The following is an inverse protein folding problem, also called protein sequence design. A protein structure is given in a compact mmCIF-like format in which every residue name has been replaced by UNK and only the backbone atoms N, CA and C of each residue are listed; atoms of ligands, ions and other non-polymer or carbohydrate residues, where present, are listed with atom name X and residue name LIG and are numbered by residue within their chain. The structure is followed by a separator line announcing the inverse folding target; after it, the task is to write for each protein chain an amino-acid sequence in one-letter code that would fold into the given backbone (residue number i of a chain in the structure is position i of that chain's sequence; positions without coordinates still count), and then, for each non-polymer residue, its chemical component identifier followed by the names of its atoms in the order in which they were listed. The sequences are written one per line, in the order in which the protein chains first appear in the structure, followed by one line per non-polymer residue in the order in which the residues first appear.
data_IF_863678103212
#
_entry.id   IF_863678103212
#
_cell.length_a   1.000
_cell.length_b   1.000
_cell.length_c   1.000
_cell.angle_alpha   90.00
_cell.angle_beta   90.00
_cell.angle_gamma   90.00
#
_symmetry.space_group_name_H-M   'P 1'
#
loop_
_entity.id
_entity.type
_entity.pdbx_description
1 polymer ?
#
# COMPACT_ATOMS: atom_id res chain seq x y z
N UNK A 1 -41.29 56.96 -20.47
CA UNK A 1 -39.61 56.34 -21.15
C UNK A 1 -39.76 54.85 -21.27
N UNK A 2 -39.61 54.31 -21.77
CA UNK A 2 -39.56 52.73 -21.12
C UNK A 2 -38.46 52.34 -21.93
N UNK A 3 -37.23 51.26 -21.17
CA UNK A 3 -36.61 51.12 -21.61
C UNK A 3 -36.74 49.71 -22.48
N UNK A 4 -35.58 50.12 -23.95
CA UNK A 4 -36.23 48.41 -24.43
C UNK A 4 -35.63 47.08 -23.18
N UNK A 5 -36.14 46.12 -23.25
CA UNK A 5 -35.55 44.80 -22.58
C UNK A 5 -34.73 44.12 -23.81
N UNK A 6 -33.50 44.05 -23.73
CA UNK A 6 -32.47 43.31 -24.94
C UNK A 6 -32.68 41.95 -24.84
N UNK A 7 -33.24 41.01 -25.34
CA UNK A 7 -33.89 39.65 -25.60
C UNK A 7 -32.44 39.20 -26.11
N UNK A 8 -31.37 39.01 -25.41
CA UNK A 8 -30.08 38.03 -25.63
C UNK A 8 -30.77 36.76 -26.91
N UNK A 9 -30.35 36.19 -27.69
CA UNK A 9 -30.69 35.44 -28.52
C UNK A 9 -29.96 34.12 -27.82
N UNK A 10 -30.58 33.24 -27.47
CA UNK A 10 -29.93 31.91 -26.72
C UNK A 10 -29.56 31.59 -28.46
N UNK A 11 -28.47 31.03 -29.02
CA UNK A 11 -28.28 30.68 -30.34
C UNK A 11 -27.85 29.02 -29.43
N UNK A 12 -28.72 27.77 -30.08
CA UNK A 12 -28.95 26.95 -29.81
C UNK A 12 -27.22 26.10 -30.57
N UNK A 13 -27.00 25.20 -30.00
CA UNK A 13 -26.16 23.91 -30.54
C UNK A 13 -26.48 23.40 -32.25
N UNK A 14 -25.19 23.32 -33.07
CA UNK A 14 -25.86 22.80 -34.08
C UNK A 14 -25.71 21.17 -34.02
N UNK A 15 -26.41 20.17 -34.77
CA UNK A 15 -26.17 18.55 -34.43
C UNK A 15 -24.49 18.32 -34.99
N UNK A 16 -24.70 19.22 -35.91
CA UNK A 16 -23.08 18.97 -36.14
C UNK A 16 -21.87 19.18 -35.19
N UNK A 17 -21.74 19.82 -34.60
CA UNK A 17 -21.35 21.02 -33.46
C UNK A 17 -21.03 19.96 -31.95
N UNK A 18 -22.29 19.43 -31.93
CA UNK A 18 -22.40 18.41 -31.01
C UNK A 18 -21.48 16.71 -30.99
N UNK A 19 -21.75 16.32 -32.22
CA UNK A 19 -20.95 15.01 -33.14
C UNK A 19 -19.50 15.34 -33.30
N UNK A 20 -19.02 16.79 -33.40
CA UNK A 20 -17.56 16.55 -33.56
C UNK A 20 -17.07 16.94 -31.67
N UNK A 21 -18.09 17.17 -30.73
CA UNK A 21 -17.48 17.70 -29.72
C UNK A 21 -17.43 15.97 -29.39
N UNK A 22 -19.08 15.32 -29.37
CA UNK A 22 -18.67 13.70 -28.90
C UNK A 22 -17.61 12.83 -29.55
N UNK A 23 -16.86 12.81 -30.61
CA UNK A 23 -16.17 12.58 -31.20
C UNK A 23 -14.47 12.78 -30.66
N UNK A 24 -14.75 14.26 -30.01
CA UNK A 24 -13.49 14.61 -29.55
C UNK A 24 -13.02 13.99 -27.88
N UNK A 25 -14.51 14.26 -27.46
CA UNK A 25 -14.65 13.83 -25.80
C UNK A 25 -14.29 11.78 -25.82
N UNK A 26 -14.37 11.30 -26.84
CA UNK A 26 -13.86 9.76 -27.12
C UNK A 26 -12.33 9.31 -27.31
N UNK A 27 -12.32 10.48 -28.10
CA UNK A 27 -10.48 10.08 -28.16
C UNK A 27 -10.06 10.83 -26.73
N UNK A 28 -10.52 11.76 -26.52
CA UNK A 28 -9.55 12.35 -24.81
C UNK A 28 -9.47 11.35 -24.10
N UNK A 29 -10.94 10.58 -23.93
CA UNK A 29 -11.09 9.54 -22.70
C UNK A 29 -9.88 8.09 -23.46
N UNK A 30 -10.01 7.33 -24.66
CA UNK A 30 -9.17 6.63 -24.99
C UNK A 30 -7.80 6.92 -24.66
N UNK A 31 -7.41 8.08 -24.54
CA UNK A 31 -6.19 8.23 -23.93
C UNK A 31 -5.78 8.54 -22.84
N UNK A 32 -6.51 8.98 -22.00
CA UNK A 32 -6.70 9.28 -20.55
C UNK A 32 -7.51 8.21 -19.86
N UNK A 33 -8.62 7.64 -19.76
CA UNK A 33 -8.63 6.73 -18.82
C UNK A 33 -7.95 5.80 -18.35
N UNK A 34 -6.63 4.69 -19.50
CA UNK A 34 -5.54 4.29 -19.23
C UNK A 34 -4.33 4.69 -17.63
N UNK A 35 -4.44 5.96 -18.49
CA UNK A 35 -3.07 6.71 -18.06
C UNK A 35 -3.95 6.67 -16.07
N UNK A 36 -5.21 7.25 -16.13
CA UNK A 36 -5.61 7.58 -14.90
C UNK A 36 -5.63 6.11 -14.52
N UNK A 37 -6.17 5.30 -14.85
CA UNK A 37 -6.18 3.92 -13.79
C UNK A 37 -5.29 3.27 -13.42
N UNK A 38 -3.73 3.55 -13.88
CA UNK A 38 -2.66 3.45 -14.08
C UNK A 38 -2.27 3.96 -12.23
N UNK A 39 -2.46 5.63 -12.10
CA UNK A 39 -2.41 6.01 -11.11
C UNK A 39 -2.85 6.01 -10.31
N UNK A 40 -4.18 5.65 -10.52
CA UNK A 40 -5.41 5.30 -9.68
C UNK A 40 -4.64 3.96 -8.72
N UNK A 41 -4.66 2.88 -9.45
CA UNK A 41 -3.98 1.56 -8.84
C UNK A 41 -2.52 2.06 -8.29
N UNK A 42 -1.30 2.72 -8.60
CA UNK A 42 -0.41 2.82 -7.71
C UNK A 42 -0.56 3.58 -6.76
N UNK A 43 -1.54 4.83 -6.86
CA UNK A 43 -2.12 5.38 -5.24
C UNK A 43 -2.69 4.40 -4.12
N UNK A 44 -3.18 3.18 -4.70
CA UNK A 44 -4.21 2.36 -3.81
C UNK A 44 -3.04 1.30 -3.02
N UNK A 45 -1.90 1.19 -4.08
CA UNK A 45 -0.74 0.80 -3.81
C UNK A 45 0.38 1.09 -2.35
N UNK A 46 0.55 2.44 -2.89
CA UNK A 46 1.00 3.59 -2.10
C UNK A 46 0.13 3.19 -0.29
N UNK A 47 -1.27 3.34 -0.53
CA UNK A 47 -1.89 3.54 0.43
C UNK A 47 -1.78 2.04 1.23
N UNK A 48 -1.99 1.26 1.03
CA UNK A 48 -1.34 -0.18 1.55
C UNK A 48 -0.13 -0.19 2.38
N UNK A 49 0.58 0.26 1.73
CA UNK A 49 2.30 0.17 2.16
C UNK A 49 1.86 1.24 3.52
N UNK A 50 1.37 2.18 3.51
CA UNK A 50 1.14 3.44 4.76
C UNK A 50 0.65 2.21 5.64
N UNK A 51 -0.69 1.85 5.28
CA UNK A 51 -1.08 1.16 6.51
C UNK A 51 -0.63 0.41 6.68
N UNK A 52 0.52 -0.50 6.39
CA UNK A 52 1.36 -1.82 7.17
C UNK A 52 2.26 -1.01 7.56
N UNK A 53 2.68 0.13 7.12
CA UNK A 53 3.47 0.81 8.21
C UNK A 53 3.18 1.60 9.28
N UNK A 54 1.91 1.87 9.37
CA UNK A 54 1.42 2.42 10.75
C UNK A 54 0.84 1.29 11.69
N UNK A 55 0.58 0.37 11.26
CA UNK A 55 0.08 -1.29 11.92
C UNK A 55 1.33 -1.58 12.60
N UNK A 56 2.44 -1.34 12.14
CA UNK A 56 4.32 -1.44 12.91
C UNK A 56 4.32 -0.86 13.84
N UNK A 57 4.11 0.49 13.42
CA UNK A 57 4.28 1.87 14.31
C UNK A 57 3.59 1.76 15.40
N UNK A 58 2.29 1.28 14.84
CA UNK A 58 1.58 0.95 16.33
C UNK A 58 1.51 0.03 17.15
N UNK A 59 2.37 -1.16 16.58
CA UNK A 59 2.47 -2.40 17.57
C UNK A 59 3.65 -2.24 18.34
N UNK A 60 4.60 -1.30 17.61
CA UNK A 60 6.08 -1.18 18.28
C UNK A 60 5.78 0.19 19.49
N UNK A 61 4.49 0.95 19.39
CA UNK A 61 4.35 1.87 20.43
C UNK A 61 3.50 1.00 21.70
N UNK A 62 2.53 0.42 21.20
CA UNK A 62 2.03 -0.48 22.14
C UNK A 62 3.21 -1.35 23.01
N UNK A 63 4.32 -1.82 22.32
CA UNK A 63 5.14 -2.74 23.16
C UNK A 63 6.22 -1.68 24.23
N UNK A 64 6.17 -0.50 24.04
CA UNK A 64 6.84 0.74 24.47
C UNK A 64 5.59 0.86 25.88
N UNK A 65 4.42 1.50 25.38
CA UNK A 65 4.21 1.74 26.23
C UNK A 65 3.67 0.86 27.38
N UNK A 66 2.99 -0.24 26.98
CA UNK A 66 2.71 -2.02 27.84
C UNK A 66 4.57 -2.25 28.68
N UNK A 67 5.29 -2.07 27.92
CA UNK A 67 6.69 -2.20 28.63
C UNK A 67 6.70 -3.50 28.39
N UNK A 68 6.16 -4.32 27.55
CA UNK A 68 6.23 -6.11 27.21
C UNK A 68 6.53 -5.98 25.52
N UNK A 69 6.95 -7.50 25.55
CA UNK A 69 6.74 -7.65 23.93
C UNK A 69 5.31 -7.62 23.69
N UNK A 70 5.20 -7.27 22.05
CA UNK A 70 4.08 -7.45 21.08
C UNK A 70 4.54 -7.89 20.29
N UNK A 71 3.26 -8.74 20.08
CA UNK A 71 3.25 -9.14 18.16
C UNK A 71 2.76 -8.55 17.14
N UNK A 72 3.00 -7.94 16.29
CA UNK A 72 2.34 -7.69 14.65
C UNK A 72 1.87 -9.32 14.17
N UNK A 73 0.89 -9.76 14.31
CA UNK A 73 0.59 -10.86 13.89
C UNK A 73 0.24 -10.78 12.12
N UNK A 74 0.49 -11.77 11.35
CA UNK A 74 -0.03 -11.51 9.83
C UNK A 74 -0.66 -12.85 9.55
N UNK A 75 -2.03 -12.74 8.72
CA UNK A 75 -2.65 -14.15 8.52
C UNK A 75 -3.70 -13.95 7.13
N UNK A 76 -3.88 -14.66 6.63
CA UNK A 76 -4.95 -14.71 5.53
C UNK A 76 -6.34 -14.58 6.32
N UNK A 77 -6.83 -13.68 5.57
CA UNK A 77 -8.37 -13.10 6.34
C UNK A 77 -9.75 -14.15 6.61
N UNK A 78 -9.67 -15.58 7.28
CA UNK A 78 -10.73 -15.85 7.24
C UNK A 78 -12.47 -15.58 6.23
N UNK A 79 -12.61 -14.17 6.93
CA UNK A 79 -13.85 -13.70 6.47
C UNK A 79 -13.84 -13.37 4.80
N UNK A 80 -12.33 -12.67 4.24
CA UNK A 80 -12.42 -12.32 3.07
C UNK A 80 -11.21 -13.07 2.30
N UNK A 81 -11.08 -13.90 1.30
CA UNK A 81 -10.64 -14.90 0.47
C UNK A 81 -9.19 -13.88 -0.05
N UNK A 82 -8.41 -14.48 -0.14
CA UNK A 82 -6.86 -13.58 -0.95
C UNK A 82 -6.75 -12.12 -0.30
N UNK A 83 -7.40 -11.82 0.90
CA UNK A 83 -6.36 -10.86 1.46
C UNK A 83 -6.31 -11.08 2.83
N UNK A 84 -5.12 -10.31 3.30
CA UNK A 84 -4.38 -10.48 4.86
C UNK A 84 -5.03 -9.24 5.60
N UNK A 85 -5.19 -9.80 6.82
CA UNK A 85 -5.00 -9.13 8.20
C UNK A 85 -3.53 -8.83 8.48
N UNK A 86 -3.61 -7.41 9.25
CA UNK A 86 -2.51 -7.10 10.08
C UNK A 86 -2.77 -6.59 11.18
N UNK A 87 -2.59 -7.50 12.82
CA UNK A 87 -3.35 -6.73 13.71
C UNK A 87 -2.09 -6.46 15.01
N UNK A 88 -1.94 -6.11 15.74
CA UNK A 88 -0.93 -5.72 17.01
C UNK A 88 -1.93 -6.50 18.06
N UNK A 89 -1.49 -7.64 18.52
CA UNK A 89 -1.90 -8.51 19.26
C UNK A 89 -0.98 -8.05 20.73
N UNK A 90 -1.70 -7.40 21.31
CA UNK A 90 -1.19 -6.58 22.28
C UNK A 90 -1.69 -7.19 23.63
N UNK A 91 -2.62 -8.34 23.42
CA UNK A 91 -2.51 -9.70 25.14
C UNK A 91 -1.90 -10.81 24.89
N UNK A 92 -0.93 -10.85 23.99
CA UNK A 92 -0.43 -11.88 23.59
C UNK A 92 -1.31 -13.13 23.17
N UNK A 93 -2.67 -13.31 22.72
CA UNK A 93 -3.03 -14.43 22.44
C UNK A 93 -3.49 -15.26 21.76
N UNK A 94 -2.39 -14.11 20.85
CA UNK A 94 -2.61 -14.85 18.67
C UNK A 94 -3.85 -14.56 18.34
N UNK A 95 -5.10 -14.49 18.93
CA UNK A 95 -6.35 -13.95 18.27
C UNK A 95 -6.59 -12.78 18.12
N UNK A 96 -7.40 -12.38 17.36
CA UNK A 96 -7.43 -10.88 17.01
C UNK A 96 -8.82 -10.83 17.89
N UNK A 97 -8.54 -9.66 18.72
CA UNK A 97 -9.94 -9.36 19.31
C UNK A 97 -10.29 -8.27 19.32
N UNK A 98 -11.60 -7.85 19.39
CA UNK A 98 -12.33 -6.53 18.66
C UNK A 98 -11.98 -5.11 19.53
N UNK A 99 -10.37 -5.30 20.97
CA UNK A 99 -10.29 -3.73 20.80
C UNK A 99 -8.92 -3.64 20.59
N UNK A 100 -8.39 -4.56 19.81
CA UNK A 100 -6.85 -4.47 19.28
C UNK A 100 -7.03 -4.07 17.41
N UNK A 101 -5.98 -3.44 17.26
CA UNK A 101 -6.24 -2.67 16.14
C UNK A 101 -5.36 -3.20 14.99
N UNK A 102 -6.36 -3.34 13.86
CA UNK A 102 -5.92 -4.26 12.79
C UNK A 102 -6.31 -3.71 11.61
N UNK A 103 -5.79 -3.94 10.67
CA UNK A 103 -5.75 -3.56 8.94
C UNK A 103 -6.25 -4.81 8.26
N UNK A 104 -6.84 -4.45 7.20
CA UNK A 104 -7.39 -5.72 6.34
C UNK A 104 -6.48 -4.95 4.93
N UNK A 105 -5.38 -5.95 4.04
CA UNK A 105 -5.11 -5.52 3.19
C UNK A 105 -5.44 -6.54 1.48
N UNK A 106 -6.35 -5.84 0.88
CA UNK A 106 -7.51 -6.36 -0.41
C UNK A 106 -6.17 -6.39 -0.98
N UNK A 107 -7.04 -6.61 -2.74
CA UNK A 107 -6.50 -7.44 -3.77
C UNK A 107 -5.74 -5.75 -4.59
N UNK A 108 -6.06 -4.68 -4.35
CA UNK A 108 -5.83 -3.65 -4.66
C UNK A 108 -3.93 -3.38 -4.00
N UNK A 109 -3.57 -3.96 -3.00
CA UNK A 109 -2.38 -3.93 -2.39
C UNK A 109 -2.57 -4.73 -1.21
N UNK A 110 -1.76 -6.27 -1.48
CA UNK A 110 -1.91 -7.53 -0.66
C UNK A 110 0.22 -6.93 -0.48
N UNK A 111 -0.19 -8.02 0.85
CA UNK A 111 1.45 -8.63 0.78
C UNK A 111 1.08 -9.86 -0.28
N UNK A 112 2.79 -9.39 -0.48
CA UNK A 112 3.05 -11.03 -1.41
C UNK A 112 4.22 -11.54 -1.00
N UNK A 113 4.57 -12.89 -1.29
CA UNK A 113 5.73 -13.29 -1.24
C UNK A 113 7.04 -13.12 -2.07
N UNK A 114 8.40 -13.09 -1.33
CA UNK A 114 9.38 -11.99 -2.35
C UNK A 114 9.67 -12.91 -3.58
N UNK A 115 9.33 -14.26 -3.44
CA UNK A 115 9.53 -14.64 -5.14
C UNK A 115 8.54 -14.36 -5.99
N UNK A 116 7.32 -13.64 -5.87
CA UNK A 116 6.73 -13.08 -6.59
C UNK A 116 7.03 -11.29 -7.03
N UNK A 117 8.05 -10.80 -6.76
CA UNK A 117 8.72 -9.49 -6.95
C UNK A 117 9.75 -9.69 -7.65
N UNK A 118 9.68 -9.27 -8.98
CA UNK A 118 11.37 -8.88 -9.86
C UNK A 118 12.03 -8.14 -9.20
N UNK A 119 13.58 -8.93 -8.98
CA UNK A 119 14.60 -8.39 -8.19
C UNK A 119 14.86 -7.62 -6.86
N UNK A 120 13.64 -8.32 -6.03
CA UNK A 120 13.78 -7.80 -4.92
C UNK A 120 15.09 -7.65 -3.66
N UNK A 121 15.67 -8.96 -4.85
CA UNK A 121 16.88 -9.43 -3.65
C UNK A 121 18.20 -8.23 -4.19
N UNK A 122 18.24 -7.89 -5.38
CA UNK A 122 19.58 -6.84 -5.63
C UNK A 122 19.22 -5.65 -5.26
N UNK A 123 18.13 -4.77 -4.83
CA UNK A 123 18.16 -3.57 -4.29
C UNK A 123 18.27 -3.14 -3.58
N UNK A 124 17.71 -4.16 -2.46
CA UNK A 124 17.75 -3.85 -0.93
C UNK A 124 19.00 -4.52 -0.51
N UNK A 125 19.90 -5.01 -1.27
CA UNK A 125 21.45 -5.36 -0.62
C UNK A 125 21.62 -3.58 -0.70
N UNK A 126 21.63 -2.19 -0.98
CA UNK A 126 21.76 -1.52 -1.09
C UNK A 126 21.50 -1.05 0.32
N UNK A 127 19.79 -0.78 0.12
CA UNK A 127 19.14 0.12 1.42
C UNK A 127 19.55 -0.76 2.77
N UNK A 128 19.82 -2.04 2.33
CA UNK A 128 20.07 -3.12 3.72
C UNK A 128 21.49 -3.31 3.99
N UNK A 129 22.30 -2.44 3.50
CA UNK A 129 23.72 -2.29 3.88
C UNK A 129 24.38 -3.13 4.48
N UNK A 130 24.08 -4.52 3.81
CA UNK A 130 24.94 -5.70 4.58
C UNK A 130 24.51 -6.63 5.82
N UNK A 131 23.02 -6.02 6.00
CA UNK A 131 21.93 -6.55 7.04
C UNK A 131 21.36 -7.91 6.20
N UNK A 132 20.83 -8.90 6.94
CA UNK A 132 20.24 -9.92 6.31
C UNK A 132 19.00 -9.59 6.60
N UNK A 133 18.10 -10.34 5.47
CA UNK A 133 16.70 -9.87 5.26
C UNK A 133 16.10 -10.86 4.91
N UNK A 134 14.66 -11.00 6.54
CA UNK A 134 13.57 -11.61 6.20
C UNK A 134 12.23 -10.94 5.35
N UNK A 135 11.34 -12.09 4.57
CA UNK A 135 10.02 -11.73 4.18
C UNK A 135 9.04 -12.16 5.11
N UNK A 136 8.67 -11.85 5.76
CA UNK A 136 7.05 -12.53 6.27
C UNK A 136 6.16 -12.60 5.46
N UNK A 137 5.94 -14.32 5.57
CA UNK A 137 4.81 -14.38 4.62
C UNK A 137 3.28 -14.60 4.83
N UNK A 138 2.61 -13.81 3.69
CA UNK A 138 0.99 -13.19 4.05
C UNK A 138 0.16 -14.63 4.49
N UNK A 139 0.96 -16.18 4.21
CA UNK A 139 0.29 -17.17 4.66
C UNK A 139 0.13 -17.12 6.09
N UNK A 140 0.89 -16.89 6.63
CA UNK A 140 1.31 -16.22 8.04
C UNK A 140 2.49 -16.09 8.74
N UNK A 141 2.61 -15.26 9.53
CA UNK A 141 4.18 -14.87 10.01
C UNK A 141 3.32 -13.77 11.48
N UNK A 142 4.67 -13.65 11.91
CA UNK A 142 4.88 -13.04 13.57
C UNK A 142 6.20 -12.04 13.90
N UNK A 143 5.77 -10.94 13.73
CA UNK A 143 7.08 -9.69 13.89
C UNK A 143 7.09 -9.74 15.58
N UNK A 144 7.83 -9.69 16.31
CA UNK A 144 7.91 -9.24 17.67
C UNK A 144 8.62 -7.80 17.93
N UNK A 145 7.74 -7.53 18.44
CA UNK A 145 8.72 -5.77 18.94
C UNK A 145 8.73 -6.38 20.50
N UNK A 146 10.08 -5.69 20.83
CA UNK A 146 10.59 -5.95 22.27
C UNK A 146 10.41 -4.73 23.31
N UNK A 147 10.24 -4.44 24.67
CA UNK A 147 9.51 -3.49 25.09
C UNK A 147 10.14 -2.12 25.15
N UNK A 148 11.53 -2.04 23.99
CA UNK A 148 12.52 -1.18 23.95
C UNK A 148 11.43 -0.64 22.41
N UNK A 149 10.61 -0.93 21.67
CA UNK A 149 10.04 -1.20 20.14
C UNK A 149 11.00 -1.54 19.02
N UNK A 150 12.55 -2.28 19.57
CA UNK A 150 13.24 -3.03 18.97
C UNK A 150 12.41 -4.28 18.27
N UNK A 151 13.17 -4.95 17.25
CA UNK A 151 12.97 -6.06 16.50
C UNK A 151 13.19 -7.17 17.48
N UNK A 152 12.48 -8.40 17.70
CA UNK A 152 13.20 -9.46 18.29
C UNK A 152 13.24 -10.72 17.59
N UNK A 153 14.19 -11.28 17.16
CA UNK A 153 15.70 -10.61 17.25
C UNK A 153 15.88 -9.62 16.19
N UNK A 154 16.92 -8.91 17.22
CA UNK A 154 17.30 -7.15 15.90
C UNK A 154 18.61 -8.15 15.15
N UNK A 155 18.54 -9.04 14.32
CA UNK A 155 19.53 -9.08 13.21
C UNK A 155 18.99 -8.60 11.97
N UNK A 156 18.18 -9.47 11.97
CA UNK A 156 17.42 -9.27 10.68
C UNK A 156 16.75 -7.85 10.10
N UNK A 157 16.58 -7.73 8.90
CA UNK A 157 15.42 -6.23 8.36
C UNK A 157 13.95 -7.26 7.83
N UNK A 158 13.07 -7.03 8.38
CA UNK A 158 11.75 -7.68 7.58
C UNK A 158 11.36 -7.00 6.49
N UNK A 159 11.02 -7.13 5.43
CA UNK A 159 10.19 -6.80 4.68
C UNK A 159 9.50 -7.35 4.64
N UNK A 160 8.26 -5.81 3.74
CA UNK A 160 6.74 -6.42 3.58
C UNK A 160 6.43 -6.19 1.82
N UNK A 161 6.86 -7.13 1.40
CA UNK A 161 6.14 -7.02 -0.48
C UNK A 161 4.78 -6.55 -0.68
N UNK A 162 4.41 -5.61 -1.13
CA UNK A 162 3.24 -5.74 -1.58
C UNK A 162 2.91 -5.02 -2.97
N UNK A 163 1.95 -6.15 -3.82
CA UNK A 163 1.80 -6.19 -5.32
C UNK A 163 0.32 -5.77 -5.15
N UNK A 164 -0.08 -4.99 -6.15
CA UNK A 164 -1.21 -4.86 -6.68
C UNK A 164 -1.76 -6.43 -7.89
N UNK A 165 -2.93 -7.27 -7.08
CA UNK A 165 -3.21 -8.82 -8.18
C UNK A 165 -4.04 -8.21 -8.92
N UNK A 166 -4.72 -6.89 -9.39
CA UNK A 166 -5.23 -6.19 -10.35
C UNK A 166 -4.48 -5.45 -11.27
N UNK A 167 -3.78 -5.00 -11.25
CA UNK A 167 -3.04 -4.42 -12.10
C UNK A 167 -1.46 -4.59 -11.97
N UNK A 168 -0.88 -5.12 -12.55
CA UNK A 168 0.85 -5.53 -12.95
C UNK A 168 1.73 -3.94 -12.65
N UNK A 169 1.27 -3.44 -13.60
CA UNK A 169 1.72 -2.02 -14.22
C UNK A 169 1.58 -1.18 -13.17
N UNK A 170 1.01 -1.67 -11.99
CA UNK A 170 0.96 -0.30 -10.44
C UNK A 170 2.74 -0.30 -10.44
N UNK A 171 3.60 -1.24 -10.32
CA UNK A 171 4.65 -1.72 -9.90
C UNK A 171 4.48 -2.69 -8.38
N UNK A 172 5.34 -1.99 -7.39
CA UNK A 172 5.06 -2.93 -6.23
C UNK A 172 6.16 -1.89 -4.74
N UNK A 173 5.39 -2.19 -3.57
CA UNK A 173 5.63 -1.55 -2.69
C UNK A 173 6.51 -2.38 -1.68
N UNK A 174 7.76 -2.13 -1.13
CA UNK A 174 8.18 -2.30 -0.11
C UNK A 174 8.64 -1.59 1.26
N UNK A 175 8.04 -2.52 2.63
CA UNK A 175 7.75 -1.74 3.65
C UNK A 175 8.95 -2.57 4.19
N UNK A 176 10.23 -1.44 4.51
CA UNK A 176 11.57 -2.30 5.55
C UNK A 176 11.34 -2.07 6.89
N UNK A 177 11.28 -2.55 7.95
CA UNK A 177 11.10 -2.75 9.04
C UNK A 177 12.85 -3.09 9.87
N UNK A 178 13.46 -2.06 10.08
CA UNK A 178 14.68 -2.42 10.42
C UNK A 178 14.93 -2.92 11.86
N UNK A 179 15.81 -3.11 12.51
CA UNK A 179 16.05 -3.84 13.66
C UNK A 179 16.03 -3.13 14.63
N UNK A 180 16.50 -2.03 14.68
CA UNK A 180 15.99 -1.05 15.49
C UNK A 180 14.26 -0.38 15.56
N UNK A 181 13.57 -0.63 14.88
CA UNK A 181 12.02 -0.30 14.76
C UNK A 181 11.91 1.18 13.92
N UNK A 182 12.68 1.07 13.25
CA UNK A 182 12.89 2.34 12.01
C UNK A 182 12.26 1.82 11.37
N UNK A 183 10.89 2.15 10.18
CA UNK A 183 10.56 2.02 9.12
C UNK A 183 10.82 3.09 7.81
N UNK A 184 10.62 1.85 6.99
CA UNK A 184 10.90 2.59 5.34
C UNK A 184 9.94 2.08 4.25
N UNK A 185 9.86 3.37 3.39
CA UNK A 185 8.77 2.71 2.34
C UNK A 185 9.47 2.63 1.21
N UNK A 186 9.39 1.76 0.38
CA UNK A 186 10.22 1.96 -1.07
C UNK A 186 9.67 1.67 -2.29
N UNK A 187 8.99 2.15 -3.08
CA UNK A 187 8.33 1.79 -4.73
C UNK A 187 9.52 1.44 -5.35
N UNK A 188 8.89 0.32 -6.08
CA UNK A 188 9.38 -0.64 -6.98
C UNK A 188 8.44 -0.56 -8.74
N UNK A 189 9.34 -0.67 -9.74
CA UNK A 189 8.57 -0.50 -10.68
C UNK A 189 8.52 -2.12 -11.52
N UNK A 190 7.81 -2.44 -12.31
CA UNK A 190 7.92 -3.61 -12.77
C UNK A 190 9.02 -4.14 -13.17
N UNK A 191 9.89 -3.68 -13.39
CA UNK A 191 11.34 -3.93 -13.86
C UNK A 191 12.07 -4.22 -13.11
N UNK A 192 11.68 -3.82 -11.81
CA UNK A 192 12.46 -4.32 -10.44
C UNK A 192 13.50 -2.88 -9.92
N UNK A 193 13.50 -1.67 -10.57
CA UNK A 193 14.13 -0.51 -9.51
C UNK A 193 13.42 -0.27 -8.87
N UNK A 194 13.74 -0.29 -7.65
CA UNK A 194 13.18 0.41 -6.70
C UNK A 194 14.07 1.92 -6.07
N UNK A 195 13.03 2.78 -6.05
CA UNK A 195 13.24 4.04 -4.89
C UNK A 195 12.37 4.65 -3.47
N UNK A 196 13.78 4.66 -2.90
CA UNK A 196 12.87 5.06 -1.36
C UNK A 196 11.86 6.23 -1.31
N UNK A 197 10.64 6.71 -1.17
CA UNK A 197 9.95 7.11 -0.80
C UNK A 197 9.63 8.13 0.36
N UNK A 198 10.59 9.32 -0.01
CA UNK A 198 10.39 10.31 1.31
C UNK A 198 9.23 11.05 1.62
#
# INVERSE_FOLDING_TARGET
MALPLSVKRQVGFSLTELIVALLVAMILMAVGLPIFLRAYHAYQLSNAALQVADILRLTRYEAIRLNKPVNCVIQPSGSYPGMTVLWADSNGNGIQDPTEKMILLGNAGNLVDQGSVPAASALLSTALNGLASTAPSPSGATVLFDARGALSPPTNVDVFYLANSVSVDAGYRAVLLMPAGSIQIWSGDATGNWQEQR
#
